data_IF_519887629049
#
_entry.id   IF_519887629049
#
_cell.length_a   1.000
_cell.length_b   1.000
_cell.length_c   1.000
_cell.angle_alpha   90.00
_cell.angle_beta   90.00
_cell.angle_gamma   90.00
#
_symmetry.space_group_name_H-M   'P 1'
#
loop_
_entity.id
_entity.type
_entity.pdbx_description
1 polymer ?
#
# COMPACT_ATOMS: atom_id res chain seq x y z
N UNK A 1 -8.30 -11.19 20.38
CA UNK A 1 -9.30 -11.87 19.42
C UNK A 1 -8.37 -11.27 18.09
N UNK A 2 -8.48 -12.74 16.83
CA UNK A 2 -7.79 -12.26 15.86
C UNK A 2 -9.05 -12.15 14.65
N UNK A 3 -9.19 -10.92 14.03
CA UNK A 3 -10.48 -10.63 12.90
C UNK A 3 -11.32 -12.19 12.16
N UNK A 4 -10.06 -13.01 11.81
CA UNK A 4 -10.67 -14.81 11.43
C UNK A 4 -11.37 -15.40 12.36
N UNK A 5 -11.29 -15.25 14.18
CA UNK A 5 -12.11 -16.10 14.71
C UNK A 5 -13.21 -15.29 14.91
N UNK A 6 -13.07 -13.96 15.19
CA UNK A 6 -14.68 -13.19 15.10
C UNK A 6 -15.29 -13.48 14.22
N UNK A 7 -14.93 -13.57 12.93
CA UNK A 7 -15.69 -13.64 11.81
C UNK A 7 -16.01 -15.45 12.05
N UNK A 8 -15.14 -16.33 12.48
CA UNK A 8 -15.61 -18.10 12.93
C UNK A 8 -16.77 -17.68 13.65
N UNK A 9 -16.68 -16.74 14.79
CA UNK A 9 -17.51 -17.27 16.02
C UNK A 9 -18.48 -16.60 15.94
N UNK A 10 -18.91 -15.51 14.78
CA UNK A 10 -19.94 -15.10 14.41
C UNK A 10 -20.81 -15.74 12.91
N UNK A 11 -20.32 -16.66 12.94
CA UNK A 11 -20.76 -17.69 11.64
C UNK A 11 -20.64 -17.22 10.32
N UNK A 12 -19.83 -15.77 10.26
CA UNK A 12 -19.99 -15.43 9.29
C UNK A 12 -18.86 -16.07 7.71
N UNK A 13 -18.19 -17.21 8.44
CA UNK A 13 -17.01 -18.05 7.83
C UNK A 13 -17.06 -19.04 8.84
N UNK A 14 -16.64 -20.35 7.60
CA UNK A 14 -15.90 -21.47 8.47
C UNK A 14 -14.55 -21.17 8.88
N UNK A 15 -13.88 -22.59 9.39
CA UNK A 15 -12.52 -23.01 9.90
C UNK A 15 -11.97 -23.23 8.76
N UNK A 16 -12.80 -23.60 7.62
CA UNK A 16 -12.23 -24.19 6.49
C UNK A 16 -12.03 -22.83 5.50
N UNK A 17 -12.78 -21.97 5.29
CA UNK A 17 -13.09 -20.66 4.64
C UNK A 17 -11.69 -20.17 5.27
N UNK A 18 -11.67 -20.04 6.55
CA UNK A 18 -10.79 -19.33 7.37
C UNK A 18 -8.91 -19.65 6.62
N UNK A 19 -8.98 -20.80 6.60
CA UNK A 19 -7.62 -21.25 6.72
C UNK A 19 -7.11 -21.37 5.07
N UNK A 20 -8.37 -21.29 4.41
CA UNK A 20 -7.87 -21.06 2.66
C UNK A 20 -7.56 -19.57 2.49
N UNK A 21 -8.53 -18.68 3.24
CA UNK A 21 -7.70 -17.26 2.90
C UNK A 21 -6.64 -17.02 4.29
N UNK A 22 -6.20 -17.32 5.26
CA UNK A 22 -4.72 -17.45 5.27
C UNK A 22 -4.20 -18.27 5.19
N UNK A 23 -3.77 -18.94 3.80
CA UNK A 23 -3.06 -19.54 3.40
C UNK A 23 -3.23 -18.89 1.82
N UNK A 24 -4.49 -18.34 1.51
CA UNK A 24 -3.93 -17.30 0.18
C UNK A 24 -3.35 -15.89 1.09
N UNK A 25 -3.45 -15.55 2.18
CA UNK A 25 -2.75 -13.80 2.52
C UNK A 25 -1.29 -14.60 2.71
N UNK A 26 -0.87 -15.66 3.17
CA UNK A 26 0.14 -16.02 3.46
C UNK A 26 1.45 -15.86 1.87
N UNK A 27 0.42 -16.25 0.49
CA UNK A 27 1.27 -16.17 -0.47
C UNK A 27 1.23 -14.83 -1.30
N UNK A 28 -0.03 -13.94 -0.74
CA UNK A 28 -0.21 -12.83 -1.43
C UNK A 28 0.05 -11.90 -0.77
N UNK A 29 0.19 -11.65 0.77
CA UNK A 29 -0.18 -10.38 1.37
C UNK A 29 -1.38 -10.09 1.24
N UNK A 30 -1.41 -8.69 2.17
CA UNK A 30 -2.37 -8.24 2.56
C UNK A 30 -3.13 -8.55 3.99
N UNK A 31 -4.07 -8.30 3.89
CA UNK A 31 -5.05 -8.28 4.82
C UNK A 31 -6.66 -9.82 5.11
N UNK A 32 -6.43 -10.63 5.90
CA UNK A 32 -7.66 -11.33 6.11
C UNK A 32 -8.87 -11.38 5.48
N UNK A 33 -9.71 -10.28 6.05
CA UNK A 33 -10.59 -9.93 5.26
C UNK A 33 -10.56 -9.32 4.03
N UNK A 34 -9.68 -8.75 3.51
CA UNK A 34 -9.63 -8.53 1.46
C UNK A 34 -9.22 -10.01 1.29
N UNK A 35 -8.45 -10.99 1.90
CA UNK A 35 -8.86 -12.48 1.25
C UNK A 35 -9.77 -13.40 1.10
N UNK A 36 -10.96 -13.26 2.29
CA UNK A 36 -11.93 -13.80 2.76
C UNK A 36 -13.01 -12.97 1.46
N UNK A 37 -12.61 -12.13 1.01
CA UNK A 37 -13.76 -11.29 -0.12
C UNK A 37 -13.38 -11.70 -1.82
N UNK A 38 -12.24 -11.70 -1.66
CA UNK A 38 -11.46 -12.12 -2.90
C UNK A 38 -11.59 -13.57 -3.42
N UNK A 39 -11.71 -14.34 -2.37
CA UNK A 39 -11.86 -16.02 -2.46
C UNK A 39 -13.84 -16.20 -2.39
N UNK A 40 -14.58 -14.81 -2.13
CA UNK A 40 -15.89 -15.12 -2.26
C UNK A 40 -16.89 -15.91 -1.25
N UNK A 41 -15.68 -15.92 0.12
CA UNK A 41 -16.41 -16.33 1.16
C UNK A 41 -17.24 -15.20 2.08
N UNK A 42 -17.21 -14.13 2.19
CA UNK A 42 -17.57 -13.06 2.41
C UNK A 42 -17.67 -11.93 1.30
N UNK A 43 -18.97 -10.96 1.11
CA UNK A 43 -19.63 -10.41 0.43
C UNK A 43 -18.87 -9.31 1.02
N UNK A 44 -18.27 -8.30 0.54
CA UNK A 44 -17.35 -6.98 0.79
C UNK A 44 -18.36 -6.11 2.00
N UNK A 45 -19.97 -5.61 1.71
CA UNK A 45 -20.25 -4.79 2.38
C UNK A 45 -20.86 -5.44 3.50
N UNK A 46 -21.02 -7.37 4.00
CA UNK A 46 -21.22 -7.79 5.31
C UNK A 46 -19.52 -7.62 6.08
N UNK A 47 -18.61 -7.55 5.25
CA UNK A 47 -17.50 -7.78 6.38
C UNK A 47 -17.24 -6.13 6.58
N UNK A 48 -17.50 -5.56 6.11
CA UNK A 48 -17.87 -3.90 6.19
C UNK A 48 -18.96 -3.71 7.72
N UNK A 49 -19.83 -4.43 7.34
CA UNK A 49 -20.50 -3.75 8.32
C UNK A 49 -20.45 -4.80 9.52
N UNK A 50 -19.88 -6.31 9.85
CA UNK A 50 -19.13 -6.55 10.39
C UNK A 50 -18.01 -5.84 11.04
N UNK A 51 -17.45 -5.47 10.98
CA UNK A 51 -16.14 -4.91 11.11
C UNK A 51 -16.91 -3.14 11.71
N UNK A 52 -17.44 -2.82 11.44
CA UNK A 52 -18.20 -1.53 11.82
C UNK A 52 -18.43 -1.54 13.15
N UNK A 53 -19.36 -2.58 13.21
CA UNK A 53 -20.20 -3.11 14.44
C UNK A 53 -19.57 -3.04 15.60
N UNK A 54 -18.24 -4.51 15.58
CA UNK A 54 -17.47 -4.31 16.28
C UNK A 54 -16.32 -3.90 16.89
N UNK A 55 -15.94 -2.62 15.86
CA UNK A 55 -14.93 -1.44 16.82
C UNK A 55 -15.73 -0.59 16.89
N UNK A 56 -17.04 -0.69 16.84
CA UNK A 56 -18.12 0.65 16.39
C UNK A 56 -17.20 1.93 15.87
N UNK A 57 -17.46 1.93 14.72
CA UNK A 57 -16.62 2.89 13.69
C UNK A 57 -17.93 3.12 12.79
N UNK A 58 -17.88 4.14 12.11
CA UNK A 58 -18.69 5.00 11.07
C UNK A 58 -18.14 4.85 10.12
N UNK A 59 -18.88 3.45 9.42
CA UNK A 59 -19.03 3.70 8.21
C UNK A 59 -19.16 4.67 6.96
N UNK A 60 -18.32 5.03 6.11
CA UNK A 60 -18.39 6.32 4.93
C UNK A 60 -18.13 5.61 3.97
N UNK A 61 -19.23 6.13 3.06
CA UNK A 61 -18.84 5.74 1.45
C UNK A 61 -18.94 7.23 0.99
N UNK A 62 -16.87 6.91 0.54
CA UNK A 62 -16.64 8.04 -0.08
C UNK A 62 -16.91 8.56 -1.65
N UNK A 63 -17.79 7.15 -2.37
CA UNK A 63 -18.10 7.74 -3.75
C UNK A 63 -19.30 9.24 -4.04
N UNK A 64 -20.16 9.33 -3.16
CA UNK A 64 -20.87 10.82 -2.99
C UNK A 64 -20.44 11.84 -2.66
N UNK A 65 -18.76 11.51 -1.69
CA UNK A 65 -18.15 12.62 -1.25
C UNK A 65 -17.82 13.32 -1.59
N UNK A 66 -17.77 15.06 -1.37
CA UNK A 66 -16.81 16.21 -1.76
C UNK A 66 -16.02 16.60 -0.76
N UNK A 67 -14.79 16.42 -0.76
CA UNK A 67 -13.72 16.32 0.56
C UNK A 67 -13.23 18.01 -0.28
N UNK A 68 -12.80 18.81 1.01
CA UNK A 68 -12.71 20.30 1.14
C UNK A 68 -10.98 19.84 0.91
N UNK A 69 -10.24 20.63 -0.10
CA UNK A 69 -8.79 20.81 -0.84
C UNK A 69 -7.82 21.15 0.12
N UNK A 70 -8.40 21.93 1.64
CA UNK A 70 -7.59 21.98 2.79
C UNK A 70 -7.43 21.34 3.68
N UNK A 71 -8.80 19.82 3.44
CA UNK A 71 -8.80 18.86 4.25
C UNK A 71 -7.59 17.82 3.08
N UNK A 72 -7.64 17.78 2.38
CA UNK A 72 -6.83 16.75 1.12
C UNK A 72 -5.10 17.80 1.39
N UNK A 73 -5.19 18.88 1.50
CA UNK A 73 -3.83 18.94 1.89
C UNK A 73 -3.04 17.95 3.20
N UNK A 74 -3.40 17.83 4.18
CA UNK A 74 -3.39 17.16 5.32
C UNK A 74 -2.44 15.98 5.22
N UNK A 75 -3.18 15.31 4.45
CA UNK A 75 -1.81 14.22 3.76
C UNK A 75 -1.29 13.95 2.44
N UNK A 76 -0.01 14.24 2.31
CA UNK A 76 0.51 14.01 0.95
C UNK A 76 0.17 12.89 0.64
N UNK A 77 -0.35 12.73 -0.65
CA UNK A 77 -0.90 12.21 -1.90
C UNK A 77 -0.18 10.60 -1.78
N UNK A 78 1.17 10.61 -1.40
CA UNK A 78 1.94 9.61 -1.38
C UNK A 78 1.59 8.85 -0.41
N UNK A 79 1.53 9.70 0.73
CA UNK A 79 1.09 8.46 2.61
C UNK A 79 -0.18 8.00 2.09
N UNK A 80 -1.20 8.82 1.35
CA UNK A 80 -2.90 8.29 0.94
C UNK A 80 -2.50 7.13 0.58
N UNK A 81 -1.96 6.89 -0.90
CA UNK A 81 -1.80 5.43 -1.38
C UNK A 81 -0.69 4.79 -0.47
N UNK A 82 0.10 5.01 0.12
CA UNK A 82 0.96 4.00 0.87
C UNK A 82 0.32 3.35 1.73
N UNK A 83 -0.69 4.08 2.84
CA UNK A 83 -1.02 3.92 3.76
C UNK A 83 -2.69 3.17 3.12
N UNK A 84 -2.66 3.72 1.70
CA UNK A 84 -4.62 3.53 1.48
C UNK A 84 -5.81 3.91 2.75
N UNK A 85 -5.54 5.21 2.63
CA UNK A 85 -6.16 5.96 3.48
C UNK A 85 -6.44 7.34 2.73
N UNK A 86 -7.50 8.05 2.81
CA UNK A 86 -7.90 9.66 2.44
C UNK A 86 -8.95 10.31 3.91
N UNK A 87 -7.91 11.56 3.62
CA UNK A 87 -8.53 12.52 4.98
C UNK A 87 -9.85 12.75 4.52
N UNK A 88 -11.17 13.07 5.12
CA UNK A 88 -12.62 13.34 4.99
C UNK A 88 -12.79 14.51 5.26
N UNK A 89 -12.75 15.13 6.82
CA UNK A 89 -13.05 15.96 7.35
C UNK A 89 -12.09 16.45 8.62
N UNK A 90 -11.66 17.88 8.75
CA UNK A 90 -11.15 18.36 9.58
C UNK A 90 -12.15 19.14 10.93
N UNK A 91 -12.05 18.83 11.85
CA UNK A 91 -12.31 20.10 12.90
C UNK A 91 -11.52 20.24 14.36
N UNK A 92 -11.76 21.82 14.11
CA UNK A 92 -11.21 22.28 15.67
C UNK A 92 -12.08 22.13 16.42
N UNK A 93 -11.95 21.24 17.59
CA UNK A 93 -12.90 21.30 19.02
C UNK A 93 -11.72 22.26 20.57
N UNK A 94 -11.75 23.00 20.71
CA UNK A 94 -11.22 23.55 22.04
C UNK A 94 -9.51 23.57 22.09
N UNK A 95 -8.92 24.18 21.10
CA UNK A 95 -7.62 23.93 20.04
C UNK A 95 -7.30 22.77 20.29
N UNK A 96 -7.95 21.65 20.05
CA UNK A 96 -7.51 20.63 19.25
C UNK A 96 -8.20 19.85 17.83
N UNK A 97 -6.82 19.49 17.36
CA UNK A 97 -7.69 19.42 15.80
C UNK A 97 -7.85 18.12 15.40
N UNK A 98 -9.00 17.64 14.88
CA UNK A 98 -9.44 16.21 14.80
C UNK A 98 -9.47 15.72 13.57
N UNK A 99 -9.07 14.90 12.63
CA UNK A 99 -8.73 14.72 11.46
C UNK A 99 -9.88 13.60 11.01
N UNK A 100 -10.87 13.18 10.31
CA UNK A 100 -11.99 12.34 10.05
C UNK A 100 -10.87 11.57 8.70
N UNK A 101 -10.31 10.57 9.30
CA UNK A 101 -9.54 9.95 7.87
C UNK A 101 -10.19 8.48 7.88
N UNK A 102 -10.78 8.15 6.76
CA UNK A 102 -11.70 6.89 5.73
C UNK A 102 -10.56 5.80 5.66
N UNK A 103 -10.37 4.88 6.00
CA UNK A 103 -9.37 3.67 6.15
C UNK A 103 -9.84 2.54 6.09
N UNK A 104 -9.21 2.05 5.30
CA UNK A 104 -9.65 0.28 4.70
C UNK A 104 -9.15 -0.40 5.68
N UNK A 105 -8.02 0.17 7.11
CA UNK A 105 -7.86 -1.03 7.84
C UNK A 105 -7.93 -0.03 8.72
N UNK A 106 -9.10 0.00 9.65
CA UNK A 106 -8.45 0.82 11.18
C UNK A 106 -8.18 0.51 12.51
N UNK A 107 -7.66 -1.31 12.58
CA UNK A 107 -6.72 -1.67 13.19
C UNK A 107 -5.27 -1.15 13.40
N UNK A 108 -4.82 -0.98 11.96
CA UNK A 108 -3.46 -0.71 12.17
C UNK A 108 -3.16 0.62 13.00
N UNK A 109 -2.48 0.23 14.33
CA UNK A 109 -2.16 0.97 15.02
C UNK A 109 -1.09 2.35 14.58
N UNK A 110 -0.31 1.57 13.81
CA UNK A 110 1.06 1.95 13.75
C UNK A 110 0.76 3.30 12.33
N UNK A 111 -0.06 2.77 11.30
CA UNK A 111 -0.83 3.92 10.30
C UNK A 111 -1.38 5.24 10.78
N UNK A 112 -2.36 4.55 12.19
CA UNK A 112 -2.80 5.99 12.95
C UNK A 112 -2.27 6.76 13.43
N UNK A 113 -0.86 6.20 14.38
CA UNK A 113 -0.08 7.04 14.77
C UNK A 113 0.87 7.79 13.79
N UNK A 114 1.57 7.26 13.03
CA UNK A 114 1.91 7.98 11.68
C UNK A 114 1.02 9.38 11.18
N UNK A 115 -0.50 8.86 11.00
CA UNK A 115 -0.91 10.01 10.65
C UNK A 115 -0.59 11.04 11.71
N UNK A 116 -1.24 10.91 12.81
CA UNK A 116 -1.45 11.62 13.65
C UNK A 116 0.08 12.57 14.13
N UNK A 117 1.00 11.75 13.61
CA UNK A 117 2.24 12.62 14.13
C UNK A 117 2.77 13.28 12.95
N UNK A 118 2.03 13.17 12.02
CA UNK A 118 2.57 13.55 10.41
C UNK A 118 1.53 15.22 10.30
N UNK A 119 0.21 14.91 10.11
CA UNK A 119 -0.73 15.94 10.66
C UNK A 119 -0.50 16.80 11.96
N UNK A 120 -0.25 16.13 12.73
CA UNK A 120 -0.37 17.02 14.38
C UNK A 120 -1.63 16.97 14.72
N UNK A 121 -2.66 16.57 14.26
CA UNK A 121 -4.42 16.05 14.60
C UNK A 121 -4.55 14.81 15.16
N UNK A 122 -5.95 14.75 16.17
CA UNK A 122 -6.17 13.69 16.21
C UNK A 122 -6.81 12.96 15.56
N UNK A 123 -6.01 11.52 14.74
CA UNK A 123 -6.73 10.62 14.04
C UNK A 123 -8.09 10.18 14.23
N UNK A 124 -9.10 10.57 13.53
CA UNK A 124 -10.32 9.95 13.95
C UNK A 124 -10.44 8.59 12.92
N UNK A 125 -10.73 7.11 13.30
CA UNK A 125 -10.88 6.77 11.78
C UNK A 125 -11.76 6.22 11.11
N UNK A 126 -12.58 5.92 9.94
CA UNK A 126 -13.64 5.69 9.86
C UNK A 126 -13.38 4.76 8.79
N UNK A 127 -14.17 3.64 8.93
CA UNK A 127 -14.21 2.09 8.02
C UNK A 127 -14.99 2.88 6.41
N UNK A 128 -13.87 2.55 5.42
CA UNK A 128 -14.67 2.40 3.82
C UNK A 128 -13.63 1.69 3.24
N UNK A 129 -14.51 0.87 2.41
CA UNK A 129 -13.92 -0.50 1.11
C UNK A 129 -11.93 0.32 0.39
N UNK A 130 -11.39 -0.71 0.28
CA UNK A 130 -10.25 -0.72 -0.10
C UNK A 130 -10.55 -0.04 -1.65
N UNK A 131 -11.45 -0.44 -2.42
CA UNK A 131 -11.71 0.08 -3.84
C UNK A 131 -12.24 1.64 -3.72
N UNK A 132 -13.03 1.93 -3.00
CA UNK A 132 -14.11 2.93 -2.74
C UNK A 132 -12.48 4.16 -2.19
N UNK A 133 -11.59 3.76 -1.59
CA UNK A 133 -10.74 4.89 -0.78
C UNK A 133 -10.03 5.01 -1.89
N UNK A 134 -9.09 4.11 -3.29
CA UNK A 134 -8.65 4.15 -4.10
C UNK A 134 -8.87 4.89 -5.46
N UNK A 135 -10.31 4.59 -5.34
CA UNK A 135 -11.29 5.37 -6.35
C UNK A 135 -11.16 6.80 -5.91
N UNK A 136 -11.60 6.70 -4.82
CA UNK A 136 -11.47 8.50 -3.82
C UNK A 136 -9.99 9.57 -4.18
N UNK A 137 -9.12 8.60 -3.55
CA UNK A 137 -7.32 8.93 -4.01
C UNK A 137 -7.54 9.11 -5.46
N UNK A 138 -7.55 8.27 -6.60
CA UNK A 138 -7.79 8.99 -8.09
C UNK A 138 -8.72 10.49 -8.21
N UNK A 139 -9.28 10.51 -7.53
CA UNK A 139 -10.96 11.61 -8.17
C UNK A 139 -9.67 12.92 -7.43
N UNK A 140 -9.65 12.84 -5.96
CA UNK A 140 -9.58 14.02 -5.35
C UNK A 140 -8.38 14.66 -5.57
N UNK A 141 -7.07 13.54 -5.19
CA UNK A 141 -5.51 13.72 -5.90
C UNK A 141 -5.34 13.84 -7.37
N UNK A 142 -6.05 13.48 -8.13
CA UNK A 142 -5.71 13.88 -9.55
C UNK A 142 -6.37 14.68 -9.77
N UNK A 143 -7.38 15.30 -9.47
CA UNK A 143 -7.52 16.73 -10.11
C UNK A 143 -6.78 17.88 -9.03
N UNK A 144 -5.78 17.74 -7.73
CA UNK A 144 -5.15 19.04 -7.29
C UNK A 144 -4.37 18.94 -8.30
N UNK A 145 -3.82 20.00 -8.66
CA UNK A 145 -2.62 20.44 -9.76
C UNK A 145 -1.17 20.20 -8.74
N UNK A 146 -0.97 19.10 -8.74
CA UNK A 146 0.19 18.55 -7.85
C UNK A 146 1.32 19.66 -8.77
N UNK A 147 1.54 20.47 -7.88
CA UNK A 147 3.20 21.24 -7.43
C UNK A 147 3.89 20.41 -7.64
N UNK A 148 4.45 19.13 -8.36
CA UNK A 148 5.17 18.78 -8.75
C UNK A 148 6.25 19.94 -8.23
N UNK A 149 7.44 19.81 -7.08
CA UNK A 149 8.49 20.59 -7.84
C UNK A 149 9.51 19.64 -8.67
N UNK A 150 9.47 20.13 -10.12
CA UNK A 150 10.14 20.32 -10.70
C UNK A 150 11.28 19.74 -10.66
N UNK A 151 11.29 18.67 -9.97
CA UNK A 151 13.23 18.17 -9.88
C UNK A 151 13.74 17.16 -10.82
N UNK A 152 14.03 17.64 -11.79
CA UNK A 152 14.72 17.95 -13.41
C UNK A 152 13.57 17.16 -14.56
N UNK A 153 13.82 17.92 -15.65
CA UNK A 153 13.35 17.59 -17.32
C UNK A 153 13.93 16.65 -17.23
N UNK A 154 13.04 15.31 -18.10
CA UNK A 154 13.28 14.07 -18.40
C UNK A 154 13.59 15.00 -19.66
N UNK A 155 14.94 13.68 -19.95
CA UNK A 155 15.70 14.48 -20.83
C UNK A 155 15.39 14.29 -22.12
N UNK A 156 15.29 15.42 -22.93
CA UNK A 156 14.61 15.59 -24.32
C UNK A 156 15.58 14.91 -25.61
N UNK A 157 15.76 14.00 -25.23
CA UNK A 157 16.11 13.04 -26.10
C UNK A 157 15.60 11.17 -26.35
N UNK A 158 14.29 11.46 -26.09
CA UNK A 158 13.74 9.84 -26.27
C UNK A 158 14.31 9.39 -27.76
N UNK A 159 15.79 8.99 -27.78
CA UNK A 159 15.46 8.01 -29.14
C UNK A 159 14.97 7.12 -29.57
N UNK A 160 14.25 7.76 -31.03
CA UNK A 160 12.77 7.17 -31.54
C UNK A 160 13.23 5.44 -31.46
N UNK A 161 12.76 5.18 -30.60
CA UNK A 161 12.01 3.41 -30.08
C UNK A 161 12.17 2.66 -31.60
N UNK A 162 13.29 1.80 -31.38
CA UNK A 162 13.38 1.34 -32.65
C UNK A 162 12.24 0.62 -33.28
N UNK A 163 11.19 0.05 -34.40
CA UNK A 163 10.27 -0.67 -34.50
C UNK A 163 10.60 -2.18 -33.99
N UNK A 164 9.54 -2.23 -32.84
CA UNK A 164 10.33 -3.83 -32.23
C UNK A 164 8.61 -4.25 -32.79
N UNK A 165 8.42 -4.79 -32.97
CA UNK A 165 7.53 -5.74 -32.97
C UNK A 165 7.23 -6.01 -31.85
N UNK A 166 6.12 -5.68 -31.04
CA UNK A 166 5.14 -6.44 -30.33
C UNK A 166 4.88 -7.47 -30.05
N UNK A 167 5.38 -8.39 -30.99
CA UNK A 167 5.02 -10.09 -31.06
C UNK A 167 6.36 -10.80 -31.09
N UNK A 168 7.77 -10.08 -31.27
CA UNK A 168 8.80 -10.76 -31.51
C UNK A 168 10.05 -9.89 -30.71
N UNK A 169 9.85 -10.16 -29.61
CA UNK A 169 11.07 -10.46 -28.38
C UNK A 169 11.69 -11.15 -28.66
N UNK A 170 13.03 -10.72 -29.10
CA UNK A 170 14.32 -11.73 -29.23
C UNK A 170 14.58 -12.07 -28.43
N UNK A 171 14.74 -13.35 -28.38
CA UNK A 171 14.91 -14.38 -27.06
C UNK A 171 16.30 -13.82 -25.79
N UNK A 172 15.61 -13.38 -24.74
CA UNK A 172 16.66 -13.14 -23.75
C UNK A 172 17.91 -13.96 -23.30
N UNK A 173 19.18 -13.88 -24.03
CA UNK A 173 20.00 -14.31 -23.84
C UNK A 173 20.98 -13.38 -22.66
N UNK A 174 20.69 -14.04 -21.26
CA UNK A 174 21.85 -13.80 -20.62
C UNK A 174 23.28 -13.70 -21.22
N UNK A 175 23.94 -12.30 -21.34
CA UNK A 175 25.28 -12.52 -21.55
C UNK A 175 26.49 -13.39 -20.93
N UNK A 176 25.82 -14.04 -19.62
CA UNK A 176 27.20 -14.69 -18.74
C UNK A 176 26.11 -16.21 -18.52
N UNK A 177 25.49 -16.74 -19.31
CA UNK A 177 24.97 -18.08 -18.84
C UNK A 177 24.04 -18.24 -17.21
N UNK A 178 23.74 -19.60 -17.49
CA UNK A 178 23.28 -19.80 -15.48
C UNK A 178 24.64 -19.48 -14.93
N UNK A 179 24.02 -19.30 -13.93
CA UNK A 179 25.33 -19.68 -12.29
C UNK A 179 25.35 -20.51 -11.79
N UNK A 180 26.49 -21.70 -12.15
CA UNK A 180 26.00 -23.03 -11.97
C UNK A 180 26.27 -23.35 -10.03
N UNK A 181 27.00 -22.48 -9.53
CA UNK A 181 27.66 -22.40 -8.16
C UNK A 181 27.62 -21.34 -7.11
N UNK A 182 27.30 -21.77 -5.80
CA UNK A 182 27.36 -20.97 -4.66
C UNK A 182 28.61 -20.05 -4.80
N UNK A 183 29.82 -20.44 -5.10
CA UNK A 183 31.02 -20.16 -5.26
C UNK A 183 30.78 -18.46 -6.46
N UNK A 184 30.58 -18.93 -7.32
CA UNK A 184 30.03 -18.02 -8.42
C UNK A 184 29.00 -16.77 -8.46
N UNK A 185 28.55 -17.00 -7.45
CA UNK A 185 27.47 -16.20 -7.29
C UNK A 185 27.54 -15.49 -6.00
N UNK A 186 28.42 -15.96 -5.59
CA UNK A 186 29.54 -14.43 -4.46
C UNK A 186 29.94 -13.65 -4.86
N UNK A 187 30.77 -14.23 -5.95
CA UNK A 187 31.66 -13.66 -6.27
C UNK A 187 31.19 -12.12 -7.31
N UNK A 188 30.41 -12.81 -8.03
CA UNK A 188 29.29 -11.66 -8.93
C UNK A 188 28.82 -10.67 -8.04
N UNK A 189 28.38 -11.17 -6.84
CA UNK A 189 27.69 -9.73 -5.96
C UNK A 189 29.00 -9.16 -5.60
N UNK A 190 29.60 -9.90 -5.09
CA UNK A 190 31.29 -8.82 -4.96
C UNK A 190 31.45 -7.94 -5.32
N UNK A 191 31.72 -8.87 -6.88
CA UNK A 191 32.32 -7.47 -8.10
C UNK A 191 31.17 -6.07 -8.06
N UNK A 192 29.61 -6.37 -8.68
CA UNK A 192 28.68 -5.69 -8.54
C UNK A 192 28.59 -4.38 -7.43
N UNK A 193 29.04 -5.25 -5.99
CA UNK A 193 29.03 -3.74 -5.20
C UNK A 193 30.25 -3.45 -4.93
N UNK A 194 31.52 -3.50 -5.55
CA UNK A 194 32.42 -3.06 -5.99
C UNK A 194 31.87 -2.27 -7.05
N UNK A 195 31.88 -2.33 -8.00
CA UNK A 195 31.11 -1.18 -8.96
C UNK A 195 30.26 -0.40 -9.12
N UNK A 196 29.51 -0.51 -8.00
CA UNK A 196 28.49 0.25 -7.26
C UNK A 196 28.79 0.95 -6.62
N UNK A 197 30.33 0.63 -6.07
CA UNK A 197 31.20 1.89 -4.82
C UNK A 197 30.41 1.56 -3.24
N UNK A 198 29.70 0.21 -3.06
CA UNK A 198 29.12 -0.12 -2.14
C UNK A 198 30.22 -0.85 -1.14
N UNK A 199 31.12 -1.49 -1.74
CA UNK A 199 32.28 -2.11 -1.07
C UNK A 199 34.12 -1.21 -1.39
N UNK A 200 34.66 -1.32 -0.47
CA UNK A 200 35.89 -0.75 -1.02
C UNK A 200 36.41 -2.02 -0.93
N UNK A 201 37.68 -1.94 -1.87
CA UNK A 201 38.56 -3.72 -2.15
C UNK A 201 39.20 -3.57 -0.45
N UNK A 202 39.87 -2.61 -0.07
CA UNK A 202 40.43 -3.12 1.79
C UNK A 202 39.42 -3.39 2.68
N UNK A 203 38.26 -3.79 2.45
CA UNK A 203 37.36 -4.31 3.07
C UNK A 203 37.30 -5.66 3.20
N UNK A 204 38.04 -6.03 2.11
CA UNK A 204 38.09 -7.44 1.64
C UNK A 204 39.12 -8.37 2.26
N UNK A 205 39.82 -7.81 3.01
CA UNK A 205 41.15 -8.15 3.72
C UNK A 205 40.88 -8.85 4.91
N UNK A 206 40.29 -8.38 5.60
CA UNK A 206 39.88 -8.67 6.52
C UNK A 206 38.37 -10.08 6.81
N UNK A 207 38.26 -10.67 5.90
CA UNK A 207 36.98 -11.46 5.97
C UNK A 207 37.54 -13.02 5.41
N UNK A 208 38.51 -12.99 5.36
CA UNK A 208 39.87 -14.69 5.57
C UNK A 208 39.52 -14.88 7.12
#
# INVERSE_FOLDING_TARGET
MRLGEMLVKAGKVDEFQLNSALSYQRHWGGQIGSSLVKLGYIGEDDLLRFLSEQLNLTRIDLSRMSIPAAVLESIPVEKAVEYNVIPVDRKELNGTAFLLVAMSNPTNLIVIDALQFATGCRVRPALASHDSIRAAIERCYGSLPTRVRTLEDPPSRVDPVPDIDPFHFPPFKPENGPIKTVEEKFERLVRILVEKGLLSIGDLEHLK
#
